data_IF_580385443235
#
_entry.id   IF_580385443235
#
_cell.length_a   1.000
_cell.length_b   1.000
_cell.length_c   1.000
_cell.angle_alpha   90.00
_cell.angle_beta   90.00
_cell.angle_gamma   90.00
#
_symmetry.space_group_name_H-M   'P 1'
#
loop_
_entity.id
_entity.type
_entity.pdbx_description
1 polymer ?
#
# COMPACT_ATOMS: atom_id res chain seq x y z
N UNK A 1 -34.55 -45.59 -6.08
CA UNK A 1 -35.03 -44.31 -6.91
C UNK A 1 -33.73 -43.54 -7.14
N UNK A 2 -32.20 -43.91 -7.00
CA UNK A 2 -31.47 -43.41 -7.50
C UNK A 2 -30.41 -43.35 -9.17
N UNK A 3 -31.35 -43.84 -10.01
CA UNK A 3 -30.94 -44.67 -11.57
C UNK A 3 -31.59 -43.21 -11.91
N UNK A 4 -32.77 -42.64 -11.81
CA UNK A 4 -33.24 -41.47 -12.51
C UNK A 4 -32.32 -40.23 -12.65
N UNK A 5 -31.63 -39.40 -11.90
CA UNK A 5 -31.04 -38.74 -11.98
C UNK A 5 -29.76 -39.41 -13.10
N UNK A 6 -28.98 -40.45 -12.54
CA UNK A 6 -28.14 -40.92 -13.80
C UNK A 6 -28.37 -41.07 -15.21
N UNK A 7 -29.49 -41.88 -15.41
CA UNK A 7 -30.22 -41.64 -16.96
C UNK A 7 -30.49 -40.09 -17.54
N UNK A 8 -30.96 -38.97 -16.82
CA UNK A 8 -31.53 -37.77 -16.51
C UNK A 8 -29.37 -37.46 -17.05
N UNK A 9 -28.93 -37.27 -16.53
CA UNK A 9 -27.14 -36.66 -16.70
C UNK A 9 -26.64 -37.22 -18.19
N UNK A 10 -26.80 -38.70 -18.24
CA UNK A 10 -26.22 -39.01 -19.15
C UNK A 10 -27.29 -38.91 -20.64
N UNK A 11 -28.14 -38.27 -20.82
CA UNK A 11 -28.78 -37.82 -21.94
C UNK A 11 -28.72 -36.36 -21.74
N UNK A 12 -28.24 -35.36 -20.92
CA UNK A 12 -28.08 -34.33 -20.82
C UNK A 12 -26.80 -34.18 -21.56
N UNK A 13 -25.70 -35.19 -21.56
CA UNK A 13 -24.16 -35.34 -22.05
C UNK A 13 -24.52 -35.39 -23.30
N UNK A 14 -25.98 -36.58 -23.79
CA UNK A 14 -25.94 -36.94 -25.57
C UNK A 14 -26.22 -35.61 -25.79
N UNK A 15 -27.37 -35.20 -25.68
CA UNK A 15 -28.15 -34.25 -26.24
C UNK A 15 -26.88 -32.67 -26.18
N UNK A 16 -26.12 -32.66 -25.34
CA UNK A 16 -24.48 -31.57 -25.82
C UNK A 16 -23.74 -31.63 -26.74
N UNK A 17 -23.57 -33.12 -27.18
CA UNK A 17 -22.35 -33.85 -27.84
C UNK A 17 -23.01 -33.59 -29.39
N UNK A 18 -24.25 -34.10 -29.61
CA UNK A 18 -25.02 -34.15 -30.80
C UNK A 18 -25.36 -32.44 -31.48
N UNK A 19 -24.74 -31.21 -30.87
CA UNK A 19 -25.09 -30.24 -31.74
C UNK A 19 -23.84 -29.75 -32.21
N UNK A 20 -22.61 -30.32 -31.68
CA UNK A 20 -21.25 -30.05 -31.81
C UNK A 20 -20.68 -30.83 -32.84
N UNK A 21 -20.64 -32.01 -33.89
CA UNK A 21 -20.83 -32.51 -34.64
C UNK A 21 -19.72 -32.00 -36.02
N UNK A 22 -18.92 -30.86 -35.82
CA UNK A 22 -18.35 -30.91 -37.29
C UNK A 22 -18.04 -32.70 -37.84
N UNK A 23 -17.28 -32.38 -39.09
CA UNK A 23 -17.23 -33.69 -39.91
C UNK A 23 -16.18 -34.41 -39.07
N UNK A 24 -15.83 -36.07 -38.59
CA UNK A 24 -14.41 -36.12 -38.21
C UNK A 24 -13.29 -36.31 -39.23
N UNK A 25 -12.43 -35.53 -39.78
CA UNK A 25 -11.53 -35.54 -40.40
C UNK A 25 -10.36 -36.50 -39.49
N UNK A 26 -9.75 -37.25 -39.75
CA UNK A 26 -8.89 -38.10 -39.36
C UNK A 26 -7.48 -37.45 -38.98
N UNK A 27 -6.75 -36.94 -38.00
CA UNK A 27 -5.96 -36.44 -37.80
C UNK A 27 -5.02 -37.23 -36.91
N UNK A 28 -3.84 -37.71 -37.22
CA UNK A 28 -2.67 -38.88 -36.39
C UNK A 28 -2.55 -38.45 -34.87
N UNK A 29 -2.54 -40.00 -34.28
CA UNK A 29 -1.93 -39.86 -33.14
C UNK A 29 -0.43 -39.54 -33.08
N UNK A 30 -0.03 -38.15 -32.76
CA UNK A 30 1.15 -37.71 -32.28
C UNK A 30 1.26 -36.43 -31.77
N UNK A 31 1.61 -36.25 -30.77
CA UNK A 31 2.37 -34.62 -29.60
C UNK A 31 0.85 -34.05 -29.36
N UNK A 32 0.11 -35.07 -28.64
CA UNK A 32 0.33 -33.76 -27.51
C UNK A 32 0.52 -34.17 -25.84
N UNK A 33 1.61 -33.67 -25.66
CA UNK A 33 2.18 -33.96 -24.48
C UNK A 33 1.69 -32.79 -23.32
N UNK A 34 1.16 -33.77 -22.98
CA UNK A 34 0.49 -33.07 -21.11
C UNK A 34 0.82 -31.33 -21.18
N UNK A 35 -0.65 -30.11 -21.65
CA UNK A 35 -0.51 -28.92 -21.26
C UNK A 35 -0.69 -29.13 -20.18
N UNK A 36 -0.18 -29.33 -18.90
CA UNK A 36 -0.61 -28.25 -17.48
C UNK A 36 -2.46 -27.72 -17.95
N UNK A 37 -3.06 -28.12 -17.42
CA UNK A 37 -4.43 -27.25 -17.36
C UNK A 37 -4.33 -26.25 -16.84
N UNK A 38 -4.08 -24.71 -16.85
CA UNK A 38 -4.02 -23.40 -16.47
C UNK A 38 -4.89 -23.39 -15.25
N UNK A 39 -4.74 -23.80 -14.15
CA UNK A 39 -5.48 -23.40 -13.24
C UNK A 39 -6.07 -22.27 -13.15
N UNK A 40 -7.45 -21.78 -13.55
CA UNK A 40 -7.44 -20.29 -13.15
C UNK A 40 -7.13 -19.75 -12.32
N UNK A 41 -6.08 -18.68 -12.36
CA UNK A 41 -5.81 -18.12 -11.23
C UNK A 41 -6.70 -17.61 -10.40
N UNK A 42 -7.23 -17.83 -9.40
CA UNK A 42 -8.41 -17.02 -8.09
C UNK A 42 -7.78 -15.35 -8.48
N UNK A 43 -8.48 -14.57 -9.13
CA UNK A 43 -8.76 -13.66 -9.15
C UNK A 43 -10.28 -13.01 -8.23
N UNK A 44 -9.57 -12.88 -6.86
CA UNK A 44 -10.30 -12.43 -5.89
C UNK A 44 -9.70 -11.96 -4.69
N UNK A 45 -8.74 -11.81 -4.86
CA UNK A 45 -7.60 -10.89 -3.49
C UNK A 45 -8.15 -9.66 -3.28
N UNK A 46 -8.76 -8.89 -2.82
CA UNK A 46 -9.14 -7.76 -2.45
C UNK A 46 -7.77 -6.76 -2.67
N UNK A 47 -7.40 -5.77 -3.64
CA UNK A 47 -6.51 -5.64 -3.75
C UNK A 47 -6.44 -4.24 -2.15
N UNK A 48 -6.27 -5.01 -1.04
CA UNK A 48 -5.27 -4.14 0.10
C UNK A 48 -4.61 -3.32 -0.73
N UNK A 49 -4.82 -1.92 -0.81
CA UNK A 49 -4.05 -0.89 -1.00
C UNK A 49 -3.26 -0.77 -0.42
N UNK A 50 -1.92 -0.76 -0.98
CA UNK A 50 -0.49 -0.89 -0.50
C UNK A 50 0.19 -0.13 0.56
N UNK A 51 -0.56 1.32 0.27
CA UNK A 51 -0.61 2.30 1.74
C UNK A 51 -0.99 1.41 2.75
N UNK A 52 -2.27 0.78 3.32
CA UNK A 52 -2.57 0.46 4.76
C UNK A 52 -1.54 -0.74 5.11
N UNK A 53 -0.87 -1.05 4.57
CA UNK A 53 0.44 -2.13 5.20
C UNK A 53 1.57 -1.39 5.92
N UNK A 54 1.59 0.29 5.49
CA UNK A 54 2.22 1.04 5.82
C UNK A 54 1.77 2.43 6.80
N UNK A 55 0.91 1.99 7.22
CA UNK A 55 0.25 2.73 8.17
C UNK A 55 0.44 3.21 9.46
N UNK A 56 1.67 2.28 9.47
CA UNK A 56 2.09 2.52 11.06
C UNK A 56 3.21 3.70 10.81
N UNK A 57 3.68 3.29 9.61
CA UNK A 57 4.81 4.36 8.91
C UNK A 57 4.71 6.12 8.78
N UNK A 58 3.05 5.78 8.27
CA UNK A 58 2.50 6.94 7.97
C UNK A 58 2.09 7.65 9.57
N UNK A 59 1.41 7.18 10.48
CA UNK A 59 1.37 7.64 11.67
C UNK A 59 2.65 8.14 12.34
N UNK A 60 3.70 7.42 12.55
CA UNK A 60 4.55 7.89 13.22
C UNK A 60 5.24 8.85 12.76
N UNK A 61 5.41 9.00 10.92
CA UNK A 61 5.70 9.91 10.34
C UNK A 61 4.77 11.16 10.84
N UNK A 62 3.35 11.11 11.07
CA UNK A 62 2.76 12.38 11.18
C UNK A 62 2.23 12.66 12.38
N UNK A 63 2.35 11.84 13.46
CA UNK A 63 2.90 12.13 15.07
C UNK A 63 3.91 12.90 15.14
N UNK A 64 5.41 12.29 14.44
CA UNK A 64 6.48 13.04 14.68
C UNK A 64 6.72 14.59 14.51
N UNK A 65 6.23 14.36 13.06
CA UNK A 65 5.99 16.07 12.34
C UNK A 65 5.08 16.99 13.47
N UNK A 66 3.89 16.61 13.95
CA UNK A 66 2.98 17.11 14.37
C UNK A 66 3.80 17.86 15.59
N UNK A 67 4.64 16.93 16.12
CA UNK A 67 5.18 16.87 17.70
C UNK A 67 6.31 18.22 17.44
N UNK A 68 7.28 17.94 16.13
CA UNK A 68 8.24 19.07 15.74
C UNK A 68 7.47 20.33 15.76
N UNK A 69 6.43 20.13 14.95
CA UNK A 69 5.57 21.60 14.45
C UNK A 69 4.91 22.20 16.02
N UNK A 70 4.82 21.92 17.24
CA UNK A 70 4.27 22.01 18.29
C UNK A 70 4.75 22.95 18.98
N UNK A 71 6.48 21.75 18.85
CA UNK A 71 7.64 22.45 19.58
C UNK A 71 8.22 23.60 18.97
N UNK A 72 8.21 23.92 17.80
CA UNK A 72 8.68 25.24 16.95
C UNK A 72 7.67 25.93 16.97
N UNK A 73 6.28 25.95 17.01
CA UNK A 73 5.33 26.75 17.22
C UNK A 73 5.44 27.92 18.69
N UNK A 74 5.69 26.55 19.46
CA UNK A 74 6.02 27.22 20.98
C UNK A 74 6.97 28.09 21.23
N UNK A 75 8.08 27.97 20.62
CA UNK A 75 9.31 28.14 20.62
C UNK A 75 8.88 29.58 20.26
N UNK A 76 8.35 29.69 19.06
CA UNK A 76 8.24 31.17 18.38
C UNK A 76 7.23 31.96 19.48
N UNK A 77 6.43 31.26 20.20
CA UNK A 77 5.23 32.05 20.48
C UNK A 77 5.95 32.91 21.85
N UNK A 78 5.57 34.30 22.17
CA UNK A 78 6.21 35.14 23.03
C UNK A 78 5.30 34.46 24.59
N UNK A 79 4.05 34.02 24.26
CA UNK A 79 3.07 33.47 25.41
C UNK A 79 3.49 32.41 26.01
N UNK A 80 4.00 31.32 25.22
CA UNK A 80 4.61 30.03 25.36
C UNK A 80 5.58 29.73 27.03
N UNK A 81 5.27 28.93 27.43
CA UNK A 81 6.08 28.67 28.81
C UNK A 81 7.59 28.38 28.33
N UNK A 82 8.15 28.19 27.02
CA UNK A 82 9.39 27.78 26.52
C UNK A 82 9.85 28.23 25.12
N UNK A 83 9.41 30.06 25.15
CA UNK A 83 9.06 31.22 24.66
C UNK A 83 10.31 31.88 24.00
N UNK A 84 10.12 32.90 23.61
CA UNK A 84 11.82 33.98 23.80
C UNK A 84 11.70 34.20 24.73
N UNK A 85 13.08 34.06 25.05
CA UNK A 85 13.85 35.06 26.78
C UNK A 85 13.76 33.74 27.30
N UNK A 86 13.28 32.32 27.55
CA UNK A 86 13.52 31.49 28.25
C UNK A 86 14.81 30.51 28.12
N UNK A 87 15.11 30.18 28.98
CA UNK A 87 16.53 29.00 29.20
C UNK A 87 16.15 28.00 28.48
N UNK A 88 14.97 27.54 28.11
CA UNK A 88 14.20 26.39 27.46
C UNK A 88 14.61 26.72 25.98
N UNK A 89 14.21 27.70 25.78
CA UNK A 89 14.39 28.44 23.91
C UNK A 89 15.56 27.90 23.76
N UNK A 90 16.64 28.55 24.73
CA UNK A 90 18.15 28.52 23.73
C UNK A 90 18.63 27.10 23.51
N UNK A 91 17.93 25.91 24.18
CA UNK A 91 18.37 24.27 24.18
C UNK A 91 18.03 23.89 23.01
N UNK A 92 16.57 24.34 23.15
CA UNK A 92 15.23 23.88 22.28
C UNK A 92 15.60 23.80 21.02
N UNK A 93 15.92 25.37 20.64
CA UNK A 93 16.06 26.42 19.39
C UNK A 93 16.57 25.49 18.16
N UNK A 94 17.59 24.96 18.45
CA UNK A 94 18.95 24.51 17.29
C UNK A 94 18.31 22.77 17.00
N UNK A 95 17.94 21.85 17.85
CA UNK A 95 17.47 20.74 17.78
C UNK A 95 16.07 21.24 16.84
N UNK A 96 14.91 21.89 17.22
CA UNK A 96 14.14 21.97 16.61
C UNK A 96 14.03 22.61 14.93
N UNK A 97 14.93 23.66 14.89
CA UNK A 97 15.48 23.77 13.54
C UNK A 97 15.85 22.66 12.56
N UNK A 98 17.21 21.50 13.60
CA UNK A 98 17.29 20.69 13.05
C UNK A 98 16.52 19.66 12.44
N UNK A 99 15.25 19.52 13.39
CA UNK A 99 14.06 18.58 12.79
C UNK A 99 13.09 19.22 11.75
N UNK A 100 13.35 20.19 11.67
CA UNK A 100 12.64 21.19 10.17
C UNK A 100 13.66 20.92 9.18
N UNK A 101 14.78 21.27 9.36
CA UNK A 101 15.86 21.19 8.12
C UNK A 101 15.73 19.50 7.54
N UNK A 102 16.04 18.72 8.43
CA UNK A 102 15.15 17.10 8.28
C UNK A 102 14.32 16.82 7.19
N UNK A 103 13.24 17.41 7.58
CA UNK A 103 11.90 17.40 6.63
C UNK A 103 12.24 17.43 5.34
N UNK A 104 12.43 18.40 4.57
CA UNK A 104 13.00 18.19 3.51
C UNK A 104 13.98 17.31 2.65
N UNK A 105 14.71 17.10 3.49
CA UNK A 105 16.21 16.21 3.53
C UNK A 105 15.40 14.41 3.64
N UNK A 106 14.58 14.44 4.82
CA UNK A 106 14.22 13.01 4.55
C UNK A 106 13.15 12.96 3.24
N UNK A 107 13.01 13.71 3.14
CA UNK A 107 11.90 13.44 1.58
C UNK A 107 12.54 13.26 0.75
N UNK A 108 13.49 13.89 0.01
CA UNK A 108 14.98 13.99 -1.20
C UNK A 108 15.03 12.74 -0.79
N UNK A 109 15.81 12.10 0.42
CA UNK A 109 16.52 11.14 0.22
C UNK A 109 15.15 9.82 0.16
N UNK A 110 13.89 9.57 0.96
CA UNK A 110 13.46 8.84 0.37
C UNK A 110 12.98 9.16 -0.89
N UNK A 111 12.88 9.93 -2.18
CA UNK A 111 12.72 9.72 -3.76
C UNK A 111 13.99 8.22 -3.83
N UNK A 112 15.16 8.53 -3.47
CA UNK A 112 16.33 7.56 -3.65
C UNK A 112 16.07 6.06 -3.54
N UNK A 113 15.28 6.18 -2.16
CA UNK A 113 15.10 4.54 -1.50
C UNK A 113 13.90 4.13 -1.66
N UNK A 114 12.80 4.66 -2.45
CA UNK A 114 11.17 4.24 -2.46
C UNK A 114 11.25 3.09 -3.23
N UNK A 115 12.06 2.91 -4.15
CA UNK A 115 12.71 1.73 -4.95
C UNK A 115 12.51 0.59 -4.19
N UNK A 116 12.81 0.64 -2.69
CA UNK A 116 13.41 -0.42 -2.21
C UNK A 116 12.61 -0.65 -0.85
N UNK A 117 12.25 0.64 -0.39
CA UNK A 117 11.69 0.87 1.19
C UNK A 117 10.57 1.92 0.65
N UNK A 118 9.29 1.29 0.32
CA UNK A 118 8.45 2.18 0.33
C UNK A 118 8.05 2.44 1.18
N UNK A 119 7.77 2.02 2.63
CA UNK A 119 7.54 2.55 4.04
C UNK A 119 8.31 3.67 4.16
N UNK A 120 9.28 3.81 3.95
CA UNK A 120 10.49 4.87 4.68
C UNK A 120 10.34 6.21 3.40
N UNK A 121 9.58 6.29 2.55
CA UNK A 121 9.26 7.63 1.26
C UNK A 121 7.54 8.07 2.43
N UNK A 122 6.42 6.96 2.83
CA UNK A 122 5.17 7.21 3.37
C UNK A 122 5.81 7.87 4.69
N UNK A 123 6.50 7.50 5.03
CA UNK A 123 6.88 8.20 6.31
C UNK A 123 7.55 9.69 6.10
N UNK A 124 8.35 9.95 5.24
CA UNK A 124 9.09 11.58 5.16
C UNK A 124 7.86 12.38 4.73
N UNK A 125 6.66 11.81 4.03
CA UNK A 125 5.89 12.91 3.22
C UNK A 125 5.11 12.88 3.94
N UNK A 126 4.21 11.84 5.08
CA UNK A 126 3.98 12.61 6.75
C UNK A 126 4.24 13.11 6.90
N UNK A 127 5.87 13.01 7.71
CA UNK A 127 6.50 13.76 8.93
C UNK A 127 6.36 15.02 8.21
N UNK A 128 6.93 15.50 6.45
CA UNK A 128 6.42 16.84 6.08
C UNK A 128 5.22 17.56 5.83
N UNK A 129 4.24 16.39 5.95
CA UNK A 129 2.45 17.18 5.60
C UNK A 129 1.97 17.26 7.26
N UNK A 130 2.68 16.45 8.12
CA UNK A 130 1.96 16.65 9.65
C UNK A 130 2.91 17.96 10.13
N UNK A 131 4.23 18.77 10.02
CA UNK A 131 5.01 19.71 9.81
C UNK A 131 4.13 21.11 9.54
N UNK A 132 3.83 21.01 8.23
CA UNK A 132 3.31 21.98 7.67
C UNK A 132 1.59 22.34 7.92
N UNK A 133 1.00 21.06 7.77
CA UNK A 133 -0.33 21.15 8.30
C UNK A 133 -0.33 21.77 9.52
N UNK A 134 0.36 21.32 10.84
CA UNK A 134 0.19 22.03 11.55
C UNK A 134 0.67 24.07 12.29
N UNK A 135 2.23 23.95 11.21
CA UNK A 135 2.38 24.84 11.46
C UNK A 135 0.97 26.35 10.53
N UNK A 136 0.59 25.76 9.70
CA UNK A 136 -0.11 26.32 9.32
C UNK A 136 -1.42 26.99 9.63
N UNK A 137 -2.09 26.02 10.70
CA UNK A 137 -3.00 26.03 11.78
C UNK A 137 -2.50 27.23 12.81
#
# INVERSE_FOLDING_TARGET
MATANFQARLDRINKSHQGLAPAREKLPIRALRSQPIPRAAKSGGRKRFAIFDHSLAIAFGSVLGCIAAVVLAGLTSENSPWGPGTELNQTMFLPALGGLGLAPLLMLASVFVASKKPGFALFSLSYLSGMIVFLTL
#
